data_IF_117888972032
#
_entry.id   IF_117888972032
#
_cell.length_a   1.000
_cell.length_b   1.000
_cell.length_c   1.000
_cell.angle_alpha   90.00
_cell.angle_beta   90.00
_cell.angle_gamma   90.00
#
_symmetry.space_group_name_H-M   'P 1'
#
loop_
_entity.id
_entity.type
_entity.pdbx_description
1 polymer ?
#
# COMPACT_ATOMS: atom_id res chain seq x y z
N UNK A 1 -0.09 25.68 -16.74
CA UNK A 1 1.03 25.36 -16.49
C UNK A 1 0.79 23.92 -16.16
N UNK A 2 0.96 22.64 -16.79
CA UNK A 2 1.97 22.47 -17.69
C UNK A 2 1.22 21.48 -18.72
N UNK A 3 1.03 21.27 -19.74
CA UNK A 3 0.14 20.58 -21.11
C UNK A 3 1.57 19.65 -21.15
N UNK A 4 1.41 17.99 -21.13
CA UNK A 4 2.08 17.14 -21.63
C UNK A 4 0.98 15.95 -22.32
N UNK A 5 0.85 16.30 -23.44
CA UNK A 5 0.79 14.76 -24.40
C UNK A 5 2.29 14.05 -23.87
N UNK A 6 1.35 12.50 -24.20
CA UNK A 6 2.46 11.20 -24.85
C UNK A 6 3.21 11.24 -23.63
N UNK A 7 3.36 11.20 -22.37
CA UNK A 7 3.98 10.20 -21.55
C UNK A 7 3.36 8.97 -21.33
N UNK A 8 3.66 7.91 -21.80
CA UNK A 8 3.45 6.87 -20.85
C UNK A 8 3.94 6.59 -19.49
N UNK A 9 2.78 7.15 -18.74
CA UNK A 9 3.09 7.59 -17.29
C UNK A 9 3.44 6.05 -16.61
N UNK A 10 4.45 5.65 -16.41
CA UNK A 10 4.59 3.95 -15.96
C UNK A 10 3.91 4.24 -14.22
N UNK A 11 2.74 3.23 -14.41
CA UNK A 11 1.47 3.17 -13.01
C UNK A 11 2.46 2.74 -12.13
N UNK A 12 2.06 4.14 -10.89
CA UNK A 12 2.91 3.54 -9.93
C UNK A 12 1.60 2.40 -8.69
N UNK A 13 1.75 1.74 -7.82
CA UNK A 13 1.16 0.74 -7.01
C UNK A 13 1.63 1.82 -5.67
N UNK A 14 0.32 2.37 -4.82
CA UNK A 14 -0.02 2.86 -4.15
C UNK A 14 -0.72 1.87 -2.63
N UNK A 15 -0.18 1.47 -1.68
CA UNK A 15 -1.17 0.92 -0.46
C UNK A 15 -1.67 1.85 0.08
N UNK A 16 -3.00 1.86 0.26
CA UNK A 16 -4.24 2.37 1.22
C UNK A 16 -4.41 1.89 2.45
N UNK A 17 -4.63 2.23 3.80
CA UNK A 17 -5.41 1.74 4.87
C UNK A 17 -6.65 2.14 4.64
N UNK A 18 -7.47 1.09 4.33
CA UNK A 18 -9.27 1.60 4.36
C UNK A 18 -9.89 2.58 5.63
N UNK A 19 -9.64 2.07 7.05
CA UNK A 19 -10.21 1.97 7.94
C UNK A 19 -10.38 3.53 8.04
N UNK A 20 -9.11 4.19 7.48
CA UNK A 20 -8.83 5.89 7.81
C UNK A 20 -8.41 6.58 5.96
N UNK A 21 -8.43 5.86 4.83
CA UNK A 21 -8.43 6.52 3.85
C UNK A 21 -6.61 6.77 3.72
N UNK A 22 -6.29 5.81 4.65
CA UNK A 22 -4.58 6.83 4.48
C UNK A 22 -3.56 6.19 3.85
N UNK A 23 -2.86 6.94 2.68
CA UNK A 23 -2.32 6.41 1.88
C UNK A 23 -0.97 6.34 2.65
N UNK A 24 -0.07 4.91 2.93
CA UNK A 24 0.41 4.19 3.37
C UNK A 24 1.58 4.54 2.43
N UNK A 25 1.61 3.88 1.01
CA UNK A 25 3.13 4.01 0.30
C UNK A 25 2.56 4.54 -1.40
N UNK A 26 3.41 5.30 -2.14
CA UNK A 26 3.01 4.90 -3.39
C UNK A 26 4.44 5.31 -4.49
N UNK A 27 4.47 4.00 -4.77
CA UNK A 27 5.76 3.12 -5.15
C UNK A 27 6.97 2.69 -4.25
N UNK A 28 8.34 3.25 -4.09
CA UNK A 28 8.85 3.04 -2.96
C UNK A 28 9.02 4.17 -1.88
N UNK A 29 8.08 5.51 -2.30
CA UNK A 29 7.72 6.35 -1.10
C UNK A 29 7.21 6.39 -0.08
N UNK A 30 7.31 6.45 1.13
CA UNK A 30 6.25 6.05 2.40
C UNK A 30 5.74 7.74 2.74
N UNK A 31 4.47 7.13 2.80
CA UNK A 31 3.51 8.92 3.59
C UNK A 31 3.15 8.60 4.61
N UNK A 32 2.90 7.34 5.19
CA UNK A 32 2.98 7.54 6.83
C UNK A 32 4.16 7.63 7.69
N UNK A 33 3.86 8.26 8.76
CA UNK A 33 5.38 8.39 9.85
C UNK A 33 5.17 6.95 10.66
N UNK A 34 4.53 6.16 10.95
CA UNK A 34 4.62 4.96 10.85
C UNK A 34 5.89 3.93 10.29
N UNK A 35 6.74 4.06 10.86
CA UNK A 35 8.23 3.39 10.32
C UNK A 35 7.78 1.77 10.24
N UNK A 36 6.67 1.22 10.63
CA UNK A 36 6.63 -0.61 10.76
C UNK A 36 6.12 -0.92 8.85
N UNK A 37 5.30 0.59 8.42
CA UNK A 37 4.89 0.22 7.10
C UNK A 37 5.90 0.57 6.28
N UNK A 38 6.14 -0.45 5.44
CA UNK A 38 6.92 -0.38 3.90
C UNK A 38 6.62 -1.24 2.89
N UNK A 39 6.63 -0.19 1.55
CA UNK A 39 6.51 -1.16 0.33
C UNK A 39 8.04 -1.58 0.17
N UNK A 40 7.18 -3.55 -0.73
CA UNK A 40 8.50 -4.27 -1.09
C UNK A 40 8.37 -4.17 -2.63
N UNK A 41 9.39 -4.10 -3.16
CA UNK A 41 9.39 -3.86 -4.80
C UNK A 41 10.65 -5.01 -4.91
N UNK A 42 10.94 -5.37 -5.90
CA UNK A 42 12.31 -6.47 -6.53
C UNK A 42 12.24 -6.03 -7.52
N UNK A 43 13.64 -4.88 -7.49
CA UNK A 43 14.08 -4.70 -9.06
C UNK A 43 13.28 -5.43 -10.24
N UNK A 44 12.64 -4.91 -11.25
CA UNK A 44 11.86 -5.51 -12.87
C UNK A 44 10.99 -7.07 -12.14
N UNK A 45 10.44 -7.00 -10.91
CA UNK A 45 9.32 -7.26 -10.58
C UNK A 45 7.55 -6.88 -11.07
N UNK A 46 6.61 -7.52 -11.31
CA UNK A 46 5.29 -6.52 -11.14
C UNK A 46 5.02 -6.38 -9.90
N UNK A 47 5.64 -7.52 -9.27
CA UNK A 47 4.96 -7.25 -7.62
C UNK A 47 5.40 -6.22 -6.73
N UNK A 48 4.33 -5.89 -5.96
CA UNK A 48 4.45 -5.19 -4.42
C UNK A 48 3.29 -5.46 -3.43
N UNK A 49 4.63 -5.67 -2.48
CA UNK A 49 3.72 -6.23 -1.25
C UNK A 49 3.72 -4.94 0.08
N UNK A 50 3.01 -5.09 0.74
CA UNK A 50 2.90 -4.20 1.70
C UNK A 50 3.55 -5.32 3.40
N UNK A 51 4.82 -4.20 3.55
CA UNK A 51 5.18 -5.04 4.52
C UNK A 51 4.73 -4.39 5.74
N UNK A 52 4.47 -4.92 7.42
CA UNK A 52 4.46 -4.37 8.69
C UNK A 52 4.92 -4.82 9.56
N UNK A 53 6.08 -4.38 10.11
CA UNK A 53 6.92 -4.92 10.59
C UNK A 53 6.42 -5.14 12.46
N UNK A 54 6.21 -6.03 13.42
CA UNK A 54 5.62 -6.01 14.29
C UNK A 54 4.12 -5.50 14.50
N UNK A 55 3.86 -6.37 13.89
CA UNK A 55 1.90 -6.03 13.79
C UNK A 55 1.37 -6.02 15.12
N UNK A 56 0.22 -5.11 15.23
CA UNK A 56 -1.08 -4.95 16.38
C UNK A 56 -1.79 -5.59 16.06
N UNK A 57 -2.39 -5.76 17.15
CA UNK A 57 -4.43 -6.19 16.86
C UNK A 57 -4.93 -5.09 16.19
N UNK A 58 -4.24 -3.95 16.16
CA UNK A 58 -5.23 -2.01 15.70
C UNK A 58 -4.66 -2.07 14.65
N UNK A 59 -3.57 -3.02 13.66
CA UNK A 59 -3.44 -3.40 12.55
C UNK A 59 -4.63 -3.70 11.63
N UNK A 60 -5.55 -4.78 12.55
CA UNK A 60 -6.56 -5.58 11.58
C UNK A 60 -7.01 -4.71 11.24
N UNK A 61 -7.44 -4.94 10.02
CA UNK A 61 -8.66 -4.47 8.80
C UNK A 61 -7.92 -4.31 7.24
N UNK A 62 -8.75 -3.92 6.58
CA UNK A 62 -9.01 -3.78 5.25
C UNK A 62 -7.16 -2.88 4.62
N UNK A 63 -6.80 -3.04 3.61
CA UNK A 63 -5.44 -2.35 2.75
C UNK A 63 -5.83 -2.50 1.56
N UNK A 64 -5.88 -1.68 0.58
CA UNK A 64 -5.62 -1.53 -0.55
C UNK A 64 -4.85 -1.63 -1.20
N UNK A 65 -4.24 -2.29 -2.53
CA UNK A 65 -3.40 -2.27 -3.11
C UNK A 65 -4.11 -1.78 -4.58
N UNK A 66 -3.59 -0.40 -5.12
CA UNK A 66 -4.15 0.23 -6.05
C UNK A 66 -3.15 0.54 -7.09
N UNK A 67 -3.55 0.82 -8.20
CA UNK A 67 -2.42 0.95 -9.75
C UNK A 67 -3.04 2.74 -9.92
N UNK A 68 -2.57 3.43 -10.37
CA UNK A 68 -2.83 4.95 -10.93
C UNK A 68 -2.89 4.93 -12.51
N UNK A 69 -3.75 3.88 -12.81
CA UNK A 69 -4.69 3.90 -13.85
C UNK A 69 -5.98 4.62 -13.80
N UNK A 70 -6.63 4.99 -15.33
CA UNK A 70 -7.56 5.64 -15.43
C UNK A 70 -8.49 4.76 -16.48
N UNK A 71 -9.62 3.58 -15.67
CA UNK A 71 -10.26 4.00 -14.54
C UNK A 71 -9.20 3.16 -13.72
N UNK A 72 -9.17 3.25 -12.20
CA UNK A 72 -8.61 2.88 -11.35
C UNK A 72 -8.90 1.46 -10.74
N UNK A 73 -7.53 0.61 -11.17
CA UNK A 73 -7.59 -0.62 -10.59
C UNK A 73 -6.94 -0.65 -9.18
N UNK A 74 -7.49 -1.85 -8.69
CA UNK A 74 -7.03 -2.06 -7.15
C UNK A 74 -7.54 -3.71 -6.95
N UNK A 75 -6.89 -4.06 -5.74
CA UNK A 75 -7.11 -5.01 -4.67
C UNK A 75 -7.45 -4.62 -3.24
N UNK A 76 -8.19 -5.74 -2.58
CA UNK A 76 -8.19 -5.10 -0.95
C UNK A 76 -7.87 -6.49 -0.34
N UNK A 77 -7.30 -6.61 0.52
CA UNK A 77 -6.33 -7.48 1.60
C UNK A 77 -7.18 -6.56 2.79
N UNK A 78 -7.30 -8.36 3.33
CA UNK A 78 -7.93 -8.01 5.02
C UNK A 78 -7.11 -8.53 5.61
N UNK A 79 -5.91 -8.32 6.79
CA UNK A 79 -5.14 -8.51 7.79
C UNK A 79 -5.97 -8.58 9.13
N UNK A 80 -5.43 -9.80 9.29
CA UNK A 80 -6.13 -10.45 11.13
C UNK A 80 -5.05 -10.24 11.55
N UNK A 81 -4.42 -9.94 12.79
CA UNK A 81 -3.32 -9.83 13.76
C UNK A 81 -3.96 -10.69 14.87
N UNK A 82 -4.01 -11.67 14.97
CA UNK A 82 -4.70 -12.06 16.28
C UNK A 82 -3.45 -12.08 17.70
N UNK A 83 -4.90 -11.80 18.83
CA UNK A 83 -3.64 -11.74 19.97
C UNK A 83 -3.07 -13.01 20.17
N UNK A 84 -2.11 -12.88 21.55
CA UNK A 84 -1.79 -14.11 22.46
C UNK A 84 -3.24 -14.89 22.87
N UNK A 85 -2.98 -16.15 22.89
CA UNK A 85 -3.68 -16.90 23.77
C UNK A 85 -3.49 -16.71 25.32
N UNK A 86 -3.80 -15.64 26.28
CA UNK A 86 -3.81 -16.41 27.05
C UNK A 86 -3.79 -17.65 27.73
N UNK A 87 -3.88 -18.79 27.94
CA UNK A 87 -3.69 -20.12 28.48
C UNK A 87 -4.61 -19.71 29.89
#
# INVERSE_FOLDING_TARGET
MQTLLGKSQIPYVSWIRRKDLHVLTTGNFTYTTDTRFRALHLPGSPFWSLEVDRPAITDSGVYECQVSTQPKIFRRFKLSVLGELKA
#
